data_IF_500582755781
#
_entry.id   IF_500582755781
#
_cell.length_a   1.000
_cell.length_b   1.000
_cell.length_c   1.000
_cell.angle_alpha   90.00
_cell.angle_beta   90.00
_cell.angle_gamma   90.00
#
_symmetry.space_group_name_H-M   'P 1'
#
loop_
_entity.id
_entity.type
_entity.pdbx_description
1 polymer ?
#
# COMPACT_ATOMS: atom_id res chain seq x y z
N UNK A 1 23.94 -6.39 -27.53
CA UNK A 1 23.07 -6.37 -28.69
C UNK A 1 24.12 -5.23 -29.43
N UNK A 2 23.43 -4.11 -29.03
CA UNK A 2 24.25 -2.76 -29.88
C UNK A 2 25.26 -2.20 -29.69
N UNK A 3 26.18 -2.48 -28.32
CA UNK A 3 27.31 -2.34 -28.57
C UNK A 3 28.45 -3.33 -28.87
N UNK A 4 28.04 -4.13 -29.34
CA UNK A 4 28.56 -5.28 -30.38
C UNK A 4 28.36 -4.66 -31.61
N UNK A 5 27.33 -4.03 -32.26
CA UNK A 5 27.60 -3.78 -33.43
C UNK A 5 28.46 -2.49 -33.49
N UNK A 6 27.76 -1.54 -32.70
CA UNK A 6 28.72 -0.27 -32.68
C UNK A 6 29.87 -0.66 -32.40
N UNK A 7 30.99 -1.09 -31.71
CA UNK A 7 32.22 -2.10 -31.79
C UNK A 7 32.36 -2.45 -33.36
N UNK A 8 31.45 -3.35 -33.81
CA UNK A 8 31.82 -4.04 -35.45
C UNK A 8 31.90 -2.59 -36.60
N UNK A 9 30.80 -1.52 -36.17
CA UNK A 9 31.09 -1.11 -37.21
C UNK A 9 31.94 -0.23 -37.14
N UNK A 10 32.48 0.16 -35.80
CA UNK A 10 33.63 1.06 -35.93
C UNK A 10 34.78 0.00 -36.43
N UNK A 11 35.17 -1.12 -36.16
CA UNK A 11 36.41 -1.78 -36.55
C UNK A 11 36.01 -1.83 -37.94
N UNK A 12 35.16 -1.35 -39.10
CA UNK A 12 34.51 -1.45 -40.30
C UNK A 12 35.31 -0.02 -40.96
N UNK A 13 35.36 0.78 -39.96
CA UNK A 13 35.67 2.18 -40.73
C UNK A 13 37.13 2.99 -40.31
N UNK A 14 37.46 2.06 -38.77
CA UNK A 14 38.51 2.93 -38.10
C UNK A 14 40.06 1.98 -39.23
N UNK A 15 41.00 3.04 -39.17
CA UNK A 15 42.39 2.81 -39.49
C UNK A 15 43.46 3.05 -38.71
N UNK A 16 44.22 2.44 -38.82
CA UNK A 16 45.73 2.86 -38.14
C UNK A 16 45.64 3.62 -36.46
N UNK A 17 44.26 2.73 -35.72
CA UNK A 17 44.28 3.03 -34.24
C UNK A 17 45.25 1.90 -33.84
N UNK A 18 46.66 1.98 -34.03
CA UNK A 18 47.31 0.82 -32.90
C UNK A 18 47.52 1.07 -31.82
N UNK A 19 47.14 2.46 -31.05
CA UNK A 19 47.14 2.63 -29.70
C UNK A 19 45.99 2.18 -28.74
N UNK A 20 44.97 2.39 -29.79
CA UNK A 20 43.49 2.22 -29.15
C UNK A 20 42.82 3.43 -28.83
N UNK A 21 43.54 4.34 -29.15
CA UNK A 21 43.07 5.86 -28.38
C UNK A 21 41.88 5.98 -28.89
N UNK A 22 41.31 5.85 -30.26
CA UNK A 22 40.11 6.35 -30.45
C UNK A 22 39.02 5.03 -30.33
N UNK A 23 39.65 3.47 -30.07
CA UNK A 23 38.36 2.31 -29.55
C UNK A 23 38.08 2.82 -27.77
N UNK A 24 38.98 3.06 -27.47
CA UNK A 24 39.21 3.82 -25.74
C UNK A 24 37.99 4.49 -25.62
N UNK A 25 38.11 5.72 -26.19
CA UNK A 25 37.10 6.80 -26.36
C UNK A 25 35.42 6.16 -26.98
N UNK A 26 35.66 5.61 -27.57
CA UNK A 26 34.32 4.83 -27.95
C UNK A 26 34.03 4.06 -27.10
N UNK A 27 34.52 3.41 -26.40
CA UNK A 27 34.24 2.60 -24.57
C UNK A 27 33.52 3.26 -23.80
N UNK A 28 34.42 4.39 -23.73
CA UNK A 28 34.29 5.51 -22.86
C UNK A 28 32.91 6.11 -23.07
N UNK A 29 32.16 6.30 -24.21
CA UNK A 29 31.13 6.80 -24.75
C UNK A 29 29.83 5.89 -24.84
N UNK A 30 30.36 4.92 -24.77
CA UNK A 30 29.06 3.84 -24.70
C UNK A 30 28.59 3.07 -23.51
N UNK A 31 29.60 3.91 -22.17
CA UNK A 31 29.69 3.14 -20.99
C UNK A 31 29.18 4.61 -20.89
N UNK A 32 29.08 6.00 -20.75
CA UNK A 32 27.98 7.20 -20.31
C UNK A 32 26.93 6.86 -20.91
N UNK A 33 26.27 6.21 -22.25
CA UNK A 33 25.40 6.26 -22.85
C UNK A 33 24.39 4.99 -21.88
N UNK A 34 25.31 4.21 -21.84
CA UNK A 34 24.67 3.25 -21.10
C UNK A 34 23.79 3.55 -19.62
N UNK A 35 24.75 4.37 -19.01
CA UNK A 35 24.59 4.00 -18.13
C UNK A 35 23.31 5.63 -17.80
N UNK A 36 23.33 6.72 -18.79
CA UNK A 36 22.12 7.34 -18.97
C UNK A 36 20.95 6.60 -19.01
N UNK A 37 21.23 5.65 -20.01
CA UNK A 37 19.93 4.67 -20.07
C UNK A 37 19.36 3.87 -18.82
N UNK A 38 20.28 3.46 -18.00
CA UNK A 38 19.70 3.25 -16.79
C UNK A 38 19.08 3.60 -15.50
N UNK A 39 19.58 5.07 -16.04
CA UNK A 39 19.20 6.60 -15.07
C UNK A 39 17.36 6.33 -15.95
N UNK A 40 17.58 6.49 -16.52
CA UNK A 40 16.44 6.70 -17.61
C UNK A 40 15.45 5.72 -17.17
N UNK A 41 15.50 4.31 -17.03
CA UNK A 41 14.93 3.77 -17.25
C UNK A 41 14.74 3.29 -15.66
N UNK A 42 15.26 3.40 -14.94
CA UNK A 42 14.76 3.48 -12.94
C UNK A 42 14.05 4.29 -13.22
N UNK A 43 14.06 5.90 -13.73
CA UNK A 43 13.03 7.27 -13.13
C UNK A 43 12.38 6.81 -13.75
N UNK A 44 11.88 6.17 -15.26
CA UNK A 44 10.56 5.62 -16.17
C UNK A 44 9.73 4.42 -15.29
N UNK A 45 10.60 3.39 -14.62
CA UNK A 45 10.11 3.02 -13.95
C UNK A 45 8.99 3.59 -12.14
N UNK A 46 9.90 4.63 -11.54
CA UNK A 46 9.45 4.81 -10.55
C UNK A 46 8.27 5.69 -11.03
N UNK A 47 8.48 6.65 -11.79
CA UNK A 47 7.22 7.39 -12.40
C UNK A 47 5.91 6.69 -12.55
N UNK A 48 6.19 5.76 -13.55
CA UNK A 48 5.11 4.44 -13.64
C UNK A 48 4.82 4.12 -12.48
N UNK A 49 5.18 3.31 -11.53
CA UNK A 49 4.85 2.73 -10.99
C UNK A 49 4.20 3.93 -9.45
N UNK A 50 4.72 4.66 -9.10
CA UNK A 50 4.20 5.65 -8.45
C UNK A 50 2.55 6.26 -8.89
N UNK A 51 2.68 6.76 -10.02
CA UNK A 51 1.36 6.69 -10.94
C UNK A 51 0.16 5.53 -11.07
N UNK A 52 1.06 4.28 -10.78
CA UNK A 52 0.05 2.83 -11.08
C UNK A 52 -0.72 3.31 -9.47
N UNK A 53 -0.03 3.10 -8.45
CA UNK A 53 -0.27 3.13 -6.88
C UNK A 53 -0.72 3.93 -6.55
N UNK A 54 -0.60 5.65 -6.50
CA UNK A 54 -1.71 6.37 -6.80
C UNK A 54 -3.16 6.40 -7.04
N UNK A 55 -3.34 5.79 -8.58
CA UNK A 55 -4.16 5.43 -8.83
C UNK A 55 -5.07 4.12 -7.95
N UNK A 56 -4.33 3.29 -7.80
CA UNK A 56 -5.12 1.66 -7.34
C UNK A 56 -5.53 2.19 -6.00
N UNK A 57 -4.35 3.24 -4.90
CA UNK A 57 -5.33 4.01 -3.34
C UNK A 57 -5.95 4.68 -3.73
N UNK A 58 -6.22 5.46 -4.85
CA UNK A 58 -7.19 6.11 -4.35
C UNK A 58 -8.44 5.77 -3.59
N UNK A 59 -9.20 4.76 -3.35
CA UNK A 59 -10.21 4.49 -2.95
C UNK A 59 -9.82 4.42 -1.36
N UNK A 60 -8.86 3.65 -1.24
CA UNK A 60 -8.13 3.61 0.35
C UNK A 60 -7.83 4.50 0.91
N UNK A 61 -7.32 5.68 0.38
CA UNK A 61 -6.72 6.80 0.97
C UNK A 61 -8.00 7.79 0.56
N UNK A 62 -8.75 7.99 -0.20
CA UNK A 62 -10.63 8.38 0.49
C UNK A 62 -11.16 8.40 1.45
N UNK A 63 -11.12 6.88 1.61
CA UNK A 63 -12.01 6.16 3.45
C UNK A 63 -11.02 6.41 4.39
N UNK A 64 -9.59 6.40 4.09
CA UNK A 64 -9.11 6.96 5.31
C UNK A 64 -8.90 8.23 5.47
N UNK A 65 -9.38 9.41 4.82
CA UNK A 65 -9.44 10.94 4.86
C UNK A 65 -10.68 11.09 5.53
N UNK A 66 -12.15 10.26 4.85
CA UNK A 66 -13.33 10.39 5.50
C UNK A 66 -13.87 9.84 7.14
N UNK A 67 -12.11 9.08 7.77
CA UNK A 67 -12.39 8.24 8.97
C UNK A 67 -13.45 7.21 8.97
N UNK A 68 -13.79 6.49 7.27
CA UNK A 68 -14.36 5.25 7.14
C UNK A 68 -14.43 4.09 8.03
N UNK A 69 -12.77 4.00 8.38
CA UNK A 69 -12.22 2.69 9.25
C UNK A 69 -12.54 3.41 10.82
N UNK A 70 -13.28 4.40 11.26
CA UNK A 70 -13.29 4.83 13.22
C UNK A 70 -14.57 3.93 13.10
N UNK A 71 -14.43 2.97 13.44
CA UNK A 71 -16.00 2.18 13.64
C UNK A 71 -15.58 0.80 14.48
N UNK A 72 -15.82 0.46 15.45
CA UNK A 72 -15.57 -1.23 15.65
C UNK A 72 -15.35 -1.50 14.75
N UNK A 73 -14.22 -3.09 14.39
CA UNK A 73 -13.76 -3.85 13.35
C UNK A 73 -12.93 -3.22 12.76
N UNK A 74 -13.20 -1.68 12.29
CA UNK A 74 -12.59 -0.82 11.12
C UNK A 74 -11.10 -1.05 10.94
N UNK A 75 -10.75 -1.60 11.87
CA UNK A 75 -9.30 -1.83 11.51
C UNK A 75 -8.79 -3.03 10.50
N UNK A 76 -10.12 -4.00 10.53
CA UNK A 76 -10.22 -5.42 9.65
C UNK A 76 -10.42 -4.96 8.18
N UNK A 77 -11.55 -3.80 8.09
CA UNK A 77 -12.05 -3.55 6.74
C UNK A 77 -10.60 -2.71 6.05
N UNK A 78 -9.61 -1.91 6.88
CA UNK A 78 -8.96 -0.92 6.26
C UNK A 78 -7.79 -2.32 5.74
N UNK A 79 -7.45 -3.42 6.41
CA UNK A 79 -6.23 -4.15 6.28
C UNK A 79 -7.00 -5.39 4.56
N UNK A 80 -8.13 -5.51 4.55
CA UNK A 80 -8.54 -5.78 3.23
C UNK A 80 -8.19 -4.98 1.87
N UNK A 81 -8.69 -3.73 2.17
CA UNK A 81 -8.53 -2.78 1.13
C UNK A 81 -7.37 -2.42 0.78
N UNK A 82 -6.04 -2.49 2.01
CA UNK A 82 -4.53 -2.46 1.77
C UNK A 82 -4.24 -3.80 0.48
N UNK A 83 -4.67 -4.71 1.56
CA UNK A 83 -4.17 -5.89 0.70
C UNK A 83 -4.53 -6.31 -0.96
N UNK A 84 -6.14 -5.21 -1.03
CA UNK A 84 -6.46 -5.52 -2.52
C UNK A 84 -5.60 -4.46 -3.54
N UNK A 85 -5.22 -3.44 -2.73
CA UNK A 85 -4.13 -2.62 -3.58
C UNK A 85 -2.68 -3.26 -3.83
N UNK A 86 -2.11 -3.70 -2.74
CA UNK A 86 -0.87 -5.13 -3.08
C UNK A 86 -1.14 -5.67 -4.02
N UNK A 87 -2.69 -6.63 -3.97
CA UNK A 87 -2.83 -7.63 -4.88
C UNK A 87 -2.78 -6.84 -6.46
N UNK A 88 -3.34 -5.46 -6.63
CA UNK A 88 -4.02 -5.21 -8.01
C UNK A 88 -2.69 -4.50 -8.46
N UNK A 89 -1.74 -3.83 -7.44
CA UNK A 89 -0.46 -3.60 -8.44
C UNK A 89 0.16 -4.32 -8.37
N UNK A 90 0.65 -5.91 -7.40
CA UNK A 90 1.34 -7.01 -8.39
C UNK A 90 0.38 -7.83 -9.49
N UNK A 91 -0.26 -7.30 -10.24
CA UNK A 91 -1.39 -7.01 -11.17
C UNK A 91 -0.71 -6.36 -12.79
N UNK A 92 -0.32 -5.44 -11.83
CA UNK A 92 0.17 -4.30 -13.06
C UNK A 92 1.53 -5.07 -14.00
N UNK A 93 1.27 -4.71 -15.27
CA UNK A 93 2.50 -5.23 -16.48
C UNK A 93 3.41 -3.83 -16.75
N UNK A 94 4.51 -4.45 -16.84
CA UNK A 94 5.55 -3.50 -17.18
C UNK A 94 6.04 -2.15 -16.12
N UNK A 95 6.23 -2.94 -14.51
CA UNK A 95 6.26 -1.47 -13.72
C UNK A 95 7.48 -1.26 -13.93
N UNK A 96 8.80 -2.10 -14.33
CA UNK A 96 10.15 -2.03 -14.99
C UNK A 96 10.70 -2.09 -13.34
N UNK A 97 12.00 -1.54 -13.30
CA UNK A 97 13.20 -2.59 -12.32
C UNK A 97 12.55 -1.82 -10.92
N UNK A 98 12.07 -0.93 -10.42
CA UNK A 98 11.77 -0.18 -9.50
C UNK A 98 10.70 -0.78 -8.87
N UNK A 99 9.46 -1.83 -9.11
CA UNK A 99 8.52 -1.73 -8.56
C UNK A 99 8.31 -2.08 -7.33
N UNK A 100 9.48 -3.18 -6.95
CA UNK A 100 9.47 -3.26 -5.57
C UNK A 100 9.69 -2.36 -4.39
N UNK A 101 10.66 -0.93 -4.99
CA UNK A 101 11.22 -0.55 -4.14
C UNK A 101 10.27 0.88 -4.01
N UNK A 102 9.18 1.46 -5.07
CA UNK A 102 8.06 1.88 -4.70
C UNK A 102 7.06 1.53 -3.56
N UNK A 103 6.60 0.14 -4.02
CA UNK A 103 5.48 -0.25 -2.96
C UNK A 103 6.07 -0.89 -1.91
N UNK A 104 7.54 -0.61 -1.12
CA UNK A 104 7.79 -0.52 0.28
C UNK A 104 7.54 0.81 0.48
N UNK A 105 8.35 1.90 -0.05
CA UNK A 105 7.77 2.65 0.20
C UNK A 105 6.55 3.67 0.72
N UNK A 106 5.16 3.13 -0.25
CA UNK A 106 4.35 3.15 -0.36
C UNK A 106 3.42 2.61 1.12
N UNK A 107 3.80 1.31 1.43
CA UNK A 107 3.68 0.66 2.29
C UNK A 107 4.44 0.86 4.01
N UNK A 108 5.34 1.61 3.46
CA UNK A 108 6.29 2.42 4.88
C UNK A 108 5.02 3.53 5.79
N UNK A 109 4.80 4.40 4.32
CA UNK A 109 3.88 5.44 4.70
C UNK A 109 2.57 4.86 5.11
N UNK A 110 2.12 3.64 5.20
CA UNK A 110 0.96 3.65 5.23
C UNK A 110 1.16 3.01 7.32
N UNK A 111 1.78 3.03 7.88
CA UNK A 111 2.56 2.04 8.95
C UNK A 111 1.55 3.05 10.01
N UNK A 112 2.40 4.42 10.21
CA UNK A 112 1.59 5.42 10.83
C UNK A 112 -0.21 5.69 10.73
N UNK A 113 -0.66 5.50 9.59
CA UNK A 113 -2.31 5.51 9.40
C UNK A 113 -2.83 4.08 10.18
N UNK A 114 -2.03 2.87 9.80
CA UNK A 114 -2.57 1.93 10.09
C UNK A 114 -2.18 1.68 11.51
N UNK A 115 -1.19 2.01 12.41
CA UNK A 115 -1.18 2.18 13.98
C UNK A 115 -2.62 3.08 14.54
N UNK A 116 -2.53 4.15 14.04
CA UNK A 116 -4.07 5.15 14.07
C UNK A 116 -5.31 4.25 14.33
N UNK A 117 -5.43 3.87 12.65
CA UNK A 117 -6.70 3.10 12.81
C UNK A 117 -6.99 1.51 14.25
N UNK A 118 -6.04 1.04 14.15
CA UNK A 118 -5.73 -0.25 15.03
C UNK A 118 -5.75 0.45 15.88
N UNK A 119 -5.11 1.76 16.91
CA UNK A 119 -5.56 2.36 18.40
C UNK A 119 -7.26 2.52 18.30
N UNK A 120 -7.57 3.18 17.24
CA UNK A 120 -9.04 4.08 17.62
C UNK A 120 -10.03 2.57 17.86
N UNK A 121 -9.56 1.70 16.90
CA UNK A 121 -10.45 0.01 16.75
C UNK A 121 -10.79 -0.26 18.11
N UNK A 122 -9.64 -0.62 18.85
CA UNK A 122 -9.31 -1.12 20.12
C UNK A 122 -10.24 -0.44 20.96
N UNK A 123 -10.23 1.05 20.97
CA UNK A 123 -10.90 1.67 22.24
C UNK A 123 -12.37 2.00 21.90
N UNK A 124 -12.75 2.09 20.62
CA UNK A 124 -14.46 1.64 19.91
C UNK A 124 -15.02 0.50 20.43
N UNK A 125 -14.27 -0.68 20.06
CA UNK A 125 -14.40 -1.61 20.14
C UNK A 125 -14.80 -2.03 21.68
N UNK A 126 -14.37 -1.85 23.04
CA UNK A 126 -14.07 -1.69 24.00
C UNK A 126 -15.30 -0.97 24.26
N UNK A 127 -15.63 0.27 24.07
CA UNK A 127 -16.94 0.78 24.50
C UNK A 127 -18.32 0.68 24.08
N UNK A 128 -18.43 0.03 22.57
CA UNK A 128 -19.48 -1.04 22.31
C UNK A 128 -19.97 -1.89 23.09
N UNK A 129 -18.74 -2.81 23.47
CA UNK A 129 -19.31 -3.69 24.42
C UNK A 129 -19.53 -3.37 25.72
N UNK A 130 -18.46 -2.63 26.25
CA UNK A 130 -18.81 -2.02 27.65
C UNK A 130 -20.35 -1.36 27.66
N UNK A 131 -21.01 -0.83 26.72
CA UNK A 131 -22.53 -0.12 26.27
C UNK A 131 -23.72 -1.28 26.12
N UNK A 132 -22.71 -2.61 25.27
CA UNK A 132 -23.70 -3.78 25.39
C UNK A 132 -23.96 -4.34 26.71
N UNK A 133 -23.39 -4.50 27.40
CA UNK A 133 -23.17 -5.17 28.76
C UNK A 133 -24.09 -4.01 29.81
N UNK A 134 -23.76 -2.70 29.91
CA UNK A 134 -25.02 -1.88 30.62
C UNK A 134 -26.62 -2.18 30.41
N UNK A 135 -26.47 -1.82 29.02
CA UNK A 135 -28.34 -2.39 28.61
C UNK A 135 -28.35 -3.52 28.66
N UNK A 136 -27.47 -4.59 28.78
CA UNK A 136 -28.01 -5.99 29.11
C UNK A 136 -28.56 -6.54 30.51
N UNK A 137 -27.47 -5.52 31.58
CA UNK A 137 -27.72 -5.51 32.81
C UNK A 137 -28.99 -4.72 33.05
N UNK A 138 -29.30 -3.68 32.54
CA UNK A 138 -30.82 -2.74 32.85
C UNK A 138 -31.47 -3.56 32.36
N UNK A 139 -31.57 -4.11 31.21
CA UNK A 139 -32.74 -5.08 30.84
C UNK A 139 -33.04 -5.94 31.49
N UNK A 140 -31.89 -6.78 32.13
CA UNK A 140 -32.42 -8.04 33.18
C UNK A 140 -32.99 -7.66 34.63
N UNK A 141 -32.25 -6.67 34.79
CA UNK A 141 -33.52 -5.53 35.85
C UNK A 141 -34.53 -5.46 35.90
N UNK A 142 -35.02 -4.88 34.70
CA UNK A 142 -36.48 -4.23 34.51
C UNK A 142 -37.44 -5.80 34.30
N UNK A 143 -36.65 -6.96 33.68
CA UNK A 143 -37.60 -8.02 33.67
C UNK A 143 -37.79 -8.75 34.68
N UNK A 144 -36.54 -8.35 36.01
CA UNK A 144 -36.69 -8.95 37.33
C UNK A 144 -37.85 -8.35 38.02
N UNK A 145 -38.14 -6.59 37.91
CA UNK A 145 -39.22 -6.03 38.50
C UNK A 145 -40.01 -6.04 37.93
N UNK A 146 -40.23 -6.56 36.83
CA UNK A 146 -41.82 -6.86 35.88
C UNK A 146 -42.39 -8.08 36.59
N UNK A 147 -41.62 -9.29 36.25
CA UNK A 147 -41.73 -10.42 37.22
C UNK A 147 -42.29 -10.34 38.73
N UNK A 148 -41.23 -9.87 39.82
CA UNK A 148 -41.91 -9.41 40.96
C UNK A 148 -43.00 -8.41 41.02
N UNK A 149 -43.70 -7.90 40.15
CA UNK A 149 -44.87 -6.56 40.47
C UNK A 149 -45.95 -8.08 39.76
N UNK A 150 -45.87 -8.99 38.30
CA UNK A 150 -46.98 -9.78 38.22
C UNK A 150 -47.19 -10.58 39.26
N UNK A 151 -46.08 -11.50 39.97
CA UNK A 151 -46.27 -12.45 41.09
C UNK A 151 -46.86 -11.96 42.57
N UNK A 152 -46.71 -10.46 42.97
CA UNK A 152 -47.45 -9.56 43.48
C UNK A 152 -48.58 -8.92 43.48
N UNK A 153 -49.40 -8.96 41.81
CA UNK A 153 -50.62 -9.14 42.13
C UNK A 153 -51.20 -10.23 41.71
N UNK A 154 -50.88 -11.81 41.30
CA UNK A 154 -51.20 -12.79 41.45
C UNK A 154 -51.95 -13.26 42.78
N UNK A 155 -50.75 -12.72 44.13
CA UNK A 155 -50.89 -12.95 44.97
C UNK A 155 -51.95 -12.30 45.77
N UNK A 156 -52.35 -10.86 45.61
CA UNK A 156 -53.32 -10.21 45.62
C UNK A 156 -54.65 -10.39 45.42
N UNK A 157 -54.88 -11.53 44.24
CA UNK A 157 -56.26 -12.03 43.74
C UNK A 157 -56.69 -13.40 44.45
#
# INVERSE_FOLDING_TARGET
HCEREAIAVFMEYSFKDDKQEFQKKLMETIEEIKEDFLLQNEDASVKYCQAQLKQLSESLMKSISRGTFCVPGGYHLYLEEKEKVEWDYNQVQRKGVKANEVLQHFLQNQVAVENSILQGDVVLTYQEKALAAEFALKEAAEKEVELLSQKYKEQQQ
#
